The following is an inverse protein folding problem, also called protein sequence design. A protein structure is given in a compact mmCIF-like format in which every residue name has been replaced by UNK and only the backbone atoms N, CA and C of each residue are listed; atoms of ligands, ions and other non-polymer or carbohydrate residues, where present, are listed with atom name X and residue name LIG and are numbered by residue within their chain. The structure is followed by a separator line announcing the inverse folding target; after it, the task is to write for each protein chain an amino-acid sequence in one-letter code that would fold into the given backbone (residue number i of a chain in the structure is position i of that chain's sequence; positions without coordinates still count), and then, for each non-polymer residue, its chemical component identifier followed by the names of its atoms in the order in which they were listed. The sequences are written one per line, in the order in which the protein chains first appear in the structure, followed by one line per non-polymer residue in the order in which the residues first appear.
data_IF_639432944019
#
_entry.id   IF_639432944019
#
_cell.length_a   1.000
_cell.length_b   1.000
_cell.length_c   1.000
_cell.angle_alpha   90.00
_cell.angle_beta   90.00
_cell.angle_gamma   90.00
#
_symmetry.space_group_name_H-M   'P 1'
#
loop_
_entity.id
_entity.type
_entity.pdbx_description
1 polymer ?
#
# COMPACT_ATOMS: atom_id res chain seq x y z
N UNK A 1 1.95 -12.95 -4.00
CA UNK A 1 2.01 -14.11 -5.48
C UNK A 1 -0.05 -14.02 -5.76
N UNK A 2 -0.63 -14.40 -4.70
CA UNK A 2 -1.90 -14.62 -5.09
C UNK A 2 -2.70 -13.19 -5.60
N UNK A 3 -2.12 -12.06 -5.37
CA UNK A 3 -2.58 -10.93 -6.23
C UNK A 3 -2.78 -11.16 -7.80
N UNK A 4 -2.01 -11.86 -8.26
CA UNK A 4 -1.77 -11.62 -9.92
C UNK A 4 -2.50 -12.87 -10.21
N UNK A 5 -2.85 -13.85 -9.36
CA UNK A 5 -3.74 -15.31 -9.83
C UNK A 5 -5.56 -14.84 -9.53
N UNK A 6 -5.68 -13.59 -8.63
CA UNK A 6 -6.55 -13.51 -8.07
C UNK A 6 -7.41 -12.70 -9.14
N UNK A 7 -6.60 -11.44 -9.58
CA UNK A 7 -6.63 -10.85 -10.64
C UNK A 7 -7.28 -11.53 -12.35
N UNK A 8 -6.43 -12.47 -12.62
CA UNK A 8 -6.66 -13.17 -13.48
C UNK A 8 -8.18 -14.14 -13.38
N UNK A 9 -8.01 -14.18 -11.93
CA UNK A 9 -9.72 -14.86 -11.63
C UNK A 9 -10.82 -13.79 -12.15
N UNK A 10 -10.49 -12.91 -11.49
CA UNK A 10 -11.38 -11.78 -11.17
C UNK A 10 -11.71 -11.67 -12.69
N UNK A 11 -11.03 -11.12 -13.73
CA UNK A 11 -10.88 -11.01 -15.31
C UNK A 11 -11.27 -11.99 -16.05
N UNK A 12 -10.89 -12.95 -15.59
CA UNK A 12 -11.70 -14.13 -15.95
C UNK A 12 -12.87 -14.61 -16.47
N UNK A 13 -13.53 -14.32 -15.54
CA UNK A 13 -14.46 -14.87 -14.31
C UNK A 13 -15.97 -13.81 -14.94
N UNK A 14 -15.63 -12.36 -14.87
CA UNK A 14 -16.24 -11.20 -15.13
C UNK A 14 -16.29 -11.10 -16.85
N UNK A 15 -15.46 -11.05 -16.98
CA UNK A 15 -14.72 -10.85 -19.03
C UNK A 15 -15.73 -11.86 -19.61
N UNK A 16 -15.40 -13.08 -19.18
CA UNK A 16 -15.20 -14.42 -19.93
C UNK A 16 -16.75 -14.51 -19.82
N UNK A 17 -17.39 -14.56 -18.37
CA UNK A 17 -18.99 -14.72 -18.33
C UNK A 17 -19.59 -13.55 -18.96
N UNK A 18 -19.13 -12.58 -19.55
CA UNK A 18 -19.62 -11.27 -20.37
C UNK A 18 -19.70 -11.93 -21.95
N UNK A 19 -18.53 -12.41 -21.99
CA UNK A 19 -18.44 -12.86 -23.56
C UNK A 19 -19.30 -14.12 -23.79
N UNK A 20 -19.17 -15.01 -22.81
CA UNK A 20 -19.89 -16.47 -23.03
C UNK A 20 -21.63 -16.06 -22.91
N UNK A 21 -22.48 -14.85 -22.47
CA UNK A 21 -23.51 -14.70 -22.42
C UNK A 21 -23.74 -13.89 -23.56
N UNK A 22 -22.69 -13.63 -24.91
CA UNK A 22 -23.05 -12.96 -25.75
C UNK A 22 -22.55 -11.56 -25.83
N UNK A 23 -21.86 -10.91 -24.92
CA UNK A 23 -21.51 -9.44 -24.63
C UNK A 23 -20.63 -9.49 -26.01
N UNK A 24 -20.85 -8.12 -26.42
CA UNK A 24 -19.50 -7.14 -27.16
C UNK A 24 -18.65 -6.26 -26.50
N UNK A 25 -17.31 -6.63 -26.41
CA UNK A 25 -16.55 -5.84 -25.98
C UNK A 25 -15.99 -4.64 -26.31
N UNK A 26 -16.93 -4.49 -28.07
CA UNK A 26 -16.69 -3.18 -28.63
C UNK A 26 -17.22 -2.04 -27.63
N UNK A 27 -18.26 -1.88 -27.38
CA UNK A 27 -19.11 -0.69 -26.51
C UNK A 27 -18.01 -0.55 -25.22
N UNK A 28 -17.65 -1.26 -24.55
CA UNK A 28 -16.59 -1.28 -23.28
C UNK A 28 -15.75 -0.75 -23.57
N UNK A 29 -15.09 -1.21 -24.68
CA UNK A 29 -13.62 -0.87 -25.25
C UNK A 29 -13.90 0.64 -25.74
N UNK A 30 -15.26 1.17 -26.44
CA UNK A 30 -15.80 2.47 -27.04
C UNK A 30 -15.33 3.58 -25.92
N UNK A 31 -16.33 2.99 -24.69
CA UNK A 31 -16.40 4.09 -23.45
C UNK A 31 -15.39 4.21 -22.08
N UNK A 32 -14.44 3.00 -22.75
CA UNK A 32 -13.47 2.84 -21.77
C UNK A 32 -12.65 4.11 -21.57
N UNK A 33 -11.23 4.89 -22.27
CA UNK A 33 -11.02 6.11 -22.31
C UNK A 33 -11.85 7.08 -22.06
N UNK A 34 -12.80 7.43 -21.97
CA UNK A 34 -13.69 8.62 -21.61
C UNK A 34 -14.24 8.28 -20.42
N UNK A 35 -14.70 6.86 -19.53
CA UNK A 35 -15.16 6.85 -18.24
C UNK A 35 -14.25 6.80 -17.48
N UNK A 36 -12.57 5.89 -17.70
CA UNK A 36 -11.67 5.98 -16.67
C UNK A 36 -11.18 7.49 -16.89
N UNK A 37 -11.04 8.13 -17.60
CA UNK A 37 -10.56 9.68 -17.68
C UNK A 37 -11.08 10.54 -15.92
N UNK A 38 -13.24 10.01 -16.35
CA UNK A 38 -13.77 10.70 -15.33
C UNK A 38 -13.46 10.09 -13.66
N UNK A 39 -13.36 9.06 -14.20
CA UNK A 39 -13.69 8.07 -12.94
C UNK A 39 -12.28 7.81 -12.16
N UNK A 40 -10.70 7.63 -12.80
CA UNK A 40 -9.41 7.34 -12.41
C UNK A 40 -9.47 8.97 -12.40
N UNK A 41 -10.14 10.14 -13.20
CA UNK A 41 -9.33 11.56 -12.64
C UNK A 41 -10.31 11.71 -11.61
N UNK A 42 -11.42 11.44 -11.40
CA UNK A 42 -11.90 12.14 -9.65
C UNK A 42 -11.40 11.52 -8.83
N UNK A 43 -11.15 10.10 -8.64
CA UNK A 43 -10.72 9.32 -7.71
C UNK A 43 -8.86 9.74 -7.16
N UNK A 44 -8.13 10.16 -8.58
CA UNK A 44 -6.82 10.70 -8.27
C UNK A 44 -6.91 12.17 -7.92
N UNK A 45 -7.64 12.56 -8.13
CA UNK A 45 -8.06 14.58 -7.81
C UNK A 45 -8.65 14.29 -6.42
N UNK A 46 -9.46 13.27 -5.76
CA UNK A 46 -9.85 13.36 -4.55
C UNK A 46 -9.06 12.82 -3.66
N UNK A 47 -8.12 11.87 -4.17
CA UNK A 47 -6.84 11.43 -3.49
C UNK A 47 -5.74 12.22 -3.05
N UNK A 48 -5.78 13.02 -3.70
CA UNK A 48 -4.81 14.55 -3.84
C UNK A 48 -5.66 15.18 -2.98
N UNK A 49 -6.50 16.00 -3.16
CA UNK A 49 -7.45 16.97 -1.94
C UNK A 49 -7.39 15.95 -0.50
N UNK A 50 -7.27 14.37 -0.61
CA UNK A 50 -7.39 13.78 0.73
C UNK A 50 -6.47 13.83 1.54
N UNK A 51 -5.27 14.11 0.59
CA UNK A 51 -3.98 13.24 1.70
C UNK A 51 -2.48 13.96 1.93
N UNK A 52 -1.96 14.15 2.68
CA UNK A 52 -0.80 14.91 2.51
C UNK A 52 0.70 14.12 1.64
N UNK A 53 1.94 14.75 1.40
CA UNK A 53 2.63 14.31 -0.07
C UNK A 53 3.06 12.90 0.77
N UNK A 54 3.48 12.69 1.92
CA UNK A 54 3.67 11.89 2.59
C UNK A 54 3.31 10.75 1.99
N UNK A 55 2.26 10.45 2.64
CA UNK A 55 0.88 9.45 2.46
C UNK A 55 0.67 9.11 1.06
N UNK A 56 0.62 9.82 0.49
CA UNK A 56 0.71 10.53 -1.53
C UNK A 56 1.78 9.10 -1.68
N UNK A 57 3.20 9.57 -1.56
CA UNK A 57 4.45 8.65 -1.86
C UNK A 57 4.24 7.81 -1.24
N UNK A 58 3.97 7.03 -0.11
CA UNK A 58 3.83 6.42 0.66
C UNK A 58 2.73 5.21 -0.08
N UNK A 59 1.96 5.58 -0.30
CA UNK A 59 0.67 4.72 -1.19
C UNK A 59 0.97 4.18 -2.67
N UNK A 60 1.94 5.16 -3.28
CA UNK A 60 2.55 4.37 -4.41
C UNK A 60 3.67 3.59 -4.17
N UNK A 61 4.48 3.82 -3.27
CA UNK A 61 5.48 2.73 -3.00
C UNK A 61 4.42 1.20 -2.24
N UNK A 62 3.89 1.15 -1.72
CA UNK A 62 2.91 0.53 -0.94
C UNK A 62 2.28 -0.43 -2.34
N UNK A 63 2.07 0.07 -3.69
CA UNK A 63 1.11 -0.58 -4.27
C UNK A 63 2.72 -1.59 -4.92
N UNK A 64 3.66 -0.81 -5.56
CA UNK A 64 4.57 -1.97 -5.73
C UNK A 64 5.22 -3.04 -4.22
N UNK A 65 4.98 -2.81 -3.32
CA UNK A 65 5.27 -3.41 -2.37
C UNK A 65 4.71 -4.31 -1.81
N UNK A 66 2.94 -4.65 -2.31
CA UNK A 66 2.39 -5.46 -2.67
C UNK A 66 2.37 -6.53 -3.87
N UNK A 67 2.84 -6.02 -4.92
CA UNK A 67 3.17 -7.27 -6.32
C UNK A 67 4.69 -7.56 -5.82
N UNK A 68 6.05 -7.00 -4.96
CA UNK A 68 7.46 -7.73 -4.88
C UNK A 68 7.33 -8.93 -3.57
N UNK A 69 6.02 -9.09 -2.66
CA UNK A 69 5.66 -9.61 -1.17
C UNK A 69 6.81 -9.54 -0.25
N UNK A 70 7.09 -10.33 0.56
CA UNK A 70 7.25 -9.82 1.71
C UNK A 70 8.67 -9.69 2.18
N UNK A 71 8.82 -8.68 2.56
CA UNK A 71 10.57 -8.22 2.46
C UNK A 71 10.78 -9.49 3.21
N UNK A 72 10.55 -9.92 4.75
CA UNK A 72 11.33 -10.98 5.02
C UNK A 72 10.97 -12.27 5.59
N UNK A 73 11.71 -12.88 5.62
CA UNK A 73 12.22 -14.44 5.73
C UNK A 73 11.84 -14.61 7.10
N UNK A 74 11.51 -16.52 7.15
CA UNK A 74 11.97 -16.97 8.44
C UNK A 74 13.47 -16.72 8.93
N UNK A 75 14.45 -16.95 8.11
CA UNK A 75 15.99 -16.64 8.14
C UNK A 75 16.31 -15.73 8.45
N UNK A 76 16.03 -14.61 8.29
CA UNK A 76 16.31 -13.28 8.28
C UNK A 76 15.66 -12.56 9.80
N UNK A 77 14.56 -13.24 10.69
CA UNK A 77 14.71 -13.37 11.91
C UNK A 77 15.28 -13.94 12.61
N UNK A 78 15.75 -15.40 12.35
CA UNK A 78 16.61 -16.07 13.05
C UNK A 78 17.92 -15.01 13.31
N UNK A 79 18.42 -14.51 12.09
CA UNK A 79 19.49 -13.49 12.05
C UNK A 79 19.40 -12.37 12.75
N UNK A 80 18.04 -11.70 12.89
CA UNK A 80 17.92 -10.74 13.80
C UNK A 80 17.90 -11.34 15.40
N UNK A 81 17.81 -12.45 16.05
CA UNK A 81 17.77 -12.77 17.29
C UNK A 81 19.48 -12.91 17.57
N UNK A 82 20.17 -13.35 16.31
CA UNK A 82 21.50 -13.72 16.32
C UNK A 82 21.93 -12.34 16.49
N UNK A 83 21.96 -11.57 15.62
CA UNK A 83 22.56 -10.20 16.13
C UNK A 83 21.99 -9.65 17.49
N UNK A 84 20.90 -9.59 18.20
CA UNK A 84 20.71 -9.23 19.26
C UNK A 84 21.19 -9.62 20.50
N UNK A 85 21.29 -11.35 20.49
CA UNK A 85 22.31 -12.02 21.05
C UNK A 85 23.80 -11.56 21.15
N UNK A 86 24.18 -11.43 20.00
CA UNK A 86 25.81 -10.76 19.76
C UNK A 86 25.87 -9.45 20.39
N UNK A 87 25.16 -8.62 20.45
CA UNK A 87 24.56 -7.11 20.98
C UNK A 87 25.04 -7.32 22.66
N UNK A 88 23.85 -8.18 22.90
CA UNK A 88 23.70 -8.82 24.80
C UNK A 88 25.03 -9.64 24.99
N UNK A 89 25.24 -10.46 24.47
CA UNK A 89 26.41 -11.21 25.03
C UNK A 89 27.67 -10.27 24.97
N UNK A 90 27.86 -8.88 23.92
CA UNK A 90 29.09 -8.66 24.08
C UNK A 90 29.19 -7.28 25.24
N UNK A 91 27.95 -7.12 25.27
CA UNK A 91 27.82 -6.15 26.66
C UNK A 91 27.90 -6.76 27.81
N UNK A 92 27.43 -7.98 27.83
CA UNK A 92 27.77 -8.75 29.46
C UNK A 92 29.42 -9.28 29.38
N UNK A 93 29.90 -9.55 28.83
CA UNK A 93 31.32 -10.20 28.25
C UNK A 93 32.66 -9.23 28.50
N UNK A 94 32.49 -7.77 27.36
CA UNK A 94 33.13 -7.31 27.56
C UNK A 94 33.14 -5.45 27.95
N UNK A 95 31.43 -5.76 28.95
CA UNK A 95 31.21 -4.54 29.81
C UNK A 95 30.41 -3.45 28.16
N UNK A 96 29.44 -2.91 28.77
CA UNK A 96 28.46 -1.58 28.38
C UNK A 96 29.43 -0.43 27.04
N UNK A 97 31.41 -0.21 27.45
CA UNK A 97 31.84 0.49 26.78
C UNK A 97 32.19 -0.07 25.02
N UNK A 98 32.16 -1.24 25.24
CA UNK A 98 32.74 -2.01 24.18
C UNK A 98 31.15 -2.15 23.11
N UNK A 99 29.99 -2.01 23.61
CA UNK A 99 28.80 -2.17 22.64
C UNK A 99 28.57 -0.68 22.43
N UNK A 100 28.77 0.62 23.00
CA UNK A 100 28.61 1.82 22.55
C UNK A 100 29.16 1.96 20.78
N UNK A 101 30.33 1.50 20.55
CA UNK A 101 31.51 1.70 19.59
C UNK A 101 30.36 1.24 18.42
N UNK A 102 29.45 -0.20 19.06
CA UNK A 102 28.58 -0.97 17.35
C UNK A 102 27.34 -0.27 17.51
N UNK A 103 26.79 0.73 18.80
CA UNK A 103 25.54 1.59 18.23
C UNK A 103 25.69 3.31 17.81
N UNK A 104 26.53 3.68 18.67
CA UNK A 104 27.15 4.66 18.17
C UNK A 104 26.79 4.46 16.53
N UNK A 105 27.95 4.02 15.80
CA UNK A 105 28.49 4.03 14.76
C UNK A 105 28.22 2.31 14.08
N UNK A 106 26.67 2.17 13.70
CA UNK A 106 26.07 1.00 13.33
C UNK A 106 27.01 0.94 12.02
N UNK A 107 26.90 1.79 10.80
CA UNK A 107 27.81 1.46 9.42
C UNK A 107 28.70 1.02 9.67
N UNK A 108 30.00 1.42 10.47
CA UNK A 108 30.88 0.73 10.81
C UNK A 108 31.34 -0.75 11.46
N UNK A 109 30.35 -0.51 12.44
CA UNK A 109 30.21 -2.01 13.69
C UNK A 109 30.39 -3.32 12.69
N UNK A 110 31.25 -4.04 12.83
CA UNK A 110 31.60 -5.28 12.96
C UNK A 110 30.17 -6.84 13.05
N UNK A 111 29.45 -6.32 14.21
CA UNK A 111 28.42 -7.11 14.33
C UNK A 111 27.48 -6.70 13.44
N UNK A 112 26.77 -5.88 13.00
CA UNK A 112 26.07 -5.67 11.87
C UNK A 112 26.36 -5.45 10.84
N UNK A 113 27.70 -5.74 10.03
CA UNK A 113 27.84 -5.97 9.11
C UNK A 113 28.36 -7.46 8.70
N UNK A 114 27.88 -8.32 10.00
CA UNK A 114 27.72 -9.72 9.92
C UNK A 114 26.13 -9.73 9.20
N UNK A 115 25.33 -9.09 9.51
CA UNK A 115 23.98 -9.29 8.98
C UNK A 115 23.34 -8.32 7.57
N UNK A 116 23.55 -8.12 6.73
CA UNK A 116 23.58 -7.07 5.72
C UNK A 116 22.13 -6.62 5.15
N UNK A 117 21.69 -7.52 5.57
CA UNK A 117 19.59 -7.21 4.93
C UNK A 117 19.21 -6.74 6.51
N UNK A 118 20.07 -6.88 7.47
CA UNK A 118 18.88 -6.03 8.41
C UNK A 118 19.80 -4.74 9.15
N UNK A 119 20.92 -4.93 8.38
CA UNK A 119 22.13 -3.61 8.43
C UNK A 119 21.35 -2.71 7.21
N UNK A 120 20.86 -2.81 6.96
CA UNK A 120 19.91 -2.49 5.02
C UNK A 120 19.22 -1.29 5.75
N UNK A 121 18.10 -2.01 6.90
CA UNK A 121 17.12 -1.30 7.39
C UNK A 121 17.24 -0.13 8.42
N UNK A 122 17.37 0.67 7.82
CA UNK A 122 17.69 2.02 9.15
C UNK A 122 16.89 1.92 10.22
N UNK A 123 15.70 1.75 9.91
CA UNK A 123 14.39 1.80 10.75
C UNK A 123 14.99 0.41 11.87
N UNK A 124 15.19 -0.22 11.33
CA UNK A 124 15.40 -1.77 12.64
C UNK A 124 16.63 -1.04 13.19
N UNK A 125 17.72 -0.59 12.67
CA UNK A 125 18.75 -0.61 13.14
C UNK A 125 18.77 0.48 14.24
N UNK A 126 17.96 1.62 13.38
CA UNK A 126 18.03 3.01 14.99
C UNK A 126 17.15 2.25 15.78
N UNK A 127 16.02 1.58 15.74
CA UNK A 127 15.41 1.03 16.97
C UNK A 127 16.30 0.33 17.94
N UNK A 128 16.94 -0.95 17.50
CA UNK A 128 17.84 -1.78 18.28
C UNK A 128 19.02 -0.41 19.03
N UNK A 129 19.32 0.63 17.94
CA UNK A 129 20.74 1.69 18.58
C UNK A 129 19.98 2.18 19.33
N UNK A 130 18.77 2.53 19.68
CA UNK A 130 18.34 3.80 20.41
C UNK A 130 17.73 2.95 21.75
N UNK A 131 16.89 2.14 21.93
CA UNK A 131 17.31 1.70 22.94
C UNK A 131 18.40 0.73 23.62
N UNK A 132 19.13 0.05 22.89
CA UNK A 132 20.40 -0.08 23.50
C UNK A 132 21.08 0.87 24.06
N UNK A 133 20.94 2.30 23.43
CA UNK A 133 21.50 3.54 24.06
C UNK A 133 20.72 4.01 25.68
N UNK A 134 19.64 3.78 25.32
CA UNK A 134 18.85 4.15 26.57
C UNK A 134 19.13 3.00 27.49
N UNK A 135 19.59 2.03 27.41
CA UNK A 135 20.07 0.89 28.52
C UNK A 135 21.58 1.45 28.90
N UNK A 136 22.11 1.77 27.95
CA UNK A 136 23.79 2.30 28.44
C UNK A 136 23.35 3.83 29.77
N UNK A 137 22.29 4.25 28.98
CA UNK A 137 22.52 5.61 30.36
C UNK A 137 22.25 5.16 31.47
N UNK A 138 22.04 3.92 31.89
CA UNK A 138 21.04 3.48 33.39
C UNK A 138 19.43 3.73 33.15
N UNK A 139 19.02 3.69 31.57
CA UNK A 139 17.61 3.65 32.06
C UNK A 139 17.07 1.98 32.44
N UNK A 140 17.01 1.43 33.80
CA UNK A 140 17.31 0.40 34.50
C UNK A 140 15.41 -0.07 34.66
N UNK A 141 14.36 0.68 34.23
CA UNK A 141 13.20 0.09 34.48
C UNK A 141 12.72 -0.36 33.09
N UNK A 142 12.67 -2.31 33.14
CA UNK A 142 12.62 -3.04 32.21
C UNK A 142 10.91 -2.29 31.70
N UNK A 143 9.74 -1.93 32.75
CA UNK A 143 8.65 -1.60 32.40
C UNK A 143 8.53 -0.44 31.60
N UNK A 144 9.38 0.67 31.74
CA UNK A 144 8.69 2.18 30.92
C UNK A 144 9.70 1.20 30.12
N UNK A 145 10.98 0.92 29.86
CA UNK A 145 11.58 0.15 28.41
C UNK A 145 10.59 -0.07 27.59
N UNK A 146 10.27 -1.50 28.02
CA UNK A 146 8.98 -1.56 27.47
C UNK A 146 7.75 -1.61 26.77
N UNK A 147 7.60 -0.26 27.47
CA UNK A 147 6.29 0.42 27.34
C UNK A 147 6.78 1.56 26.19
N UNK A 148 7.86 2.29 26.45
CA UNK A 148 8.34 2.88 25.19
C UNK A 148 8.64 2.47 23.94
N UNK A 149 9.22 1.07 24.14
CA UNK A 149 9.43 0.09 22.99
C UNK A 149 8.12 0.06 21.86
N UNK A 150 6.95 -0.52 22.88
CA UNK A 150 5.75 -1.09 22.23
C UNK A 150 5.02 0.52 21.82
N UNK A 151 5.03 1.43 22.51
CA UNK A 151 4.55 2.68 22.00
C UNK A 151 5.07 3.52 20.53
N UNK A 152 6.39 3.43 20.48
CA UNK A 152 7.24 3.88 19.48
C UNK A 152 6.94 2.32 18.05
N UNK A 153 6.46 0.74 18.11
CA UNK A 153 6.14 0.16 17.30
C UNK A 153 4.93 0.22 17.33
N UNK A 154 3.67 0.97 18.18
CA UNK A 154 2.56 0.51 17.62
C UNK A 154 2.00 2.00 17.11
N UNK A 155 3.25 2.80 17.30
CA UNK A 155 3.33 4.39 15.97
C UNK A 155 3.74 4.01 15.00
N UNK A 156 5.18 3.27 14.83
CA UNK A 156 4.97 3.01 13.79
C UNK A 156 4.31 2.24 12.42
N UNK A 157 3.80 1.29 13.03
CA UNK A 157 2.53 0.48 12.48
C UNK A 157 1.40 1.42 12.14
N UNK A 158 1.02 2.00 13.02
CA UNK A 158 0.08 3.27 12.79
C UNK A 158 0.44 4.09 11.43
N UNK A 159 1.44 4.80 11.27
CA UNK A 159 2.26 5.51 9.99
C UNK A 159 2.26 4.48 8.93
N UNK A 160 3.30 3.30 9.36
CA UNK A 160 3.19 2.66 7.66
C UNK A 160 2.00 2.24 7.04
N UNK A 161 0.28 2.08 8.49
CA UNK A 161 -0.54 1.61 7.81
C UNK A 161 -1.66 2.83 7.25
N UNK A 162 -1.47 3.91 7.12
CA UNK A 162 -1.72 5.21 6.48
C UNK A 162 -1.89 5.02 5.42
N UNK A 163 -0.99 4.64 4.71
CA UNK A 163 -0.87 4.95 2.90
C UNK A 163 -1.80 3.91 2.35
N UNK A 164 -1.70 2.28 2.84
CA UNK A 164 -3.09 1.53 2.85
C UNK A 164 -4.17 2.25 2.95
N UNK A 165 -4.71 3.03 4.27
CA UNK A 165 -5.50 3.08 4.45
C UNK A 165 -6.39 4.24 3.63
N UNK A 166 -5.47 4.77 3.40
CA UNK A 166 -5.84 5.90 2.08
C UNK A 166 -6.16 5.38 0.87
N UNK A 167 -5.49 4.75 0.51
CA UNK A 167 -5.93 3.30 -0.43
C UNK A 167 -7.21 3.02 -0.84
N UNK A 168 -7.30 2.53 0.46
CA UNK A 168 -8.96 2.17 0.71
C UNK A 168 -9.92 2.82 0.60
N UNK A 169 -9.57 3.89 1.01
CA UNK A 169 -10.63 5.26 1.12
C UNK A 169 -11.03 5.82 -0.15
N UNK A 170 -9.93 5.74 -0.83
CA UNK A 170 -10.00 5.94 -2.54
C UNK A 170 -10.85 4.99 -3.09
N UNK A 171 -10.59 3.54 -2.60
CA UNK A 171 -11.23 2.33 -4.10
C UNK A 171 -12.91 2.14 -3.45
N UNK A 172 -13.12 2.72 -2.10
CA UNK A 172 -14.54 2.58 -1.76
C UNK A 172 -15.56 3.94 -2.40
N UNK A 173 -14.39 4.77 -2.73
CA UNK A 173 -15.14 6.08 -3.26
C UNK A 173 -15.63 5.85 -4.93
N UNK A 174 -14.73 4.95 -5.33
CA UNK A 174 -15.04 4.59 -6.85
C UNK A 174 -16.49 4.35 -7.07
N UNK A 175 -17.42 3.18 -6.62
CA UNK A 175 -18.65 3.43 -6.77
C UNK A 175 -19.23 4.72 -7.13
N UNK A 176 -18.99 5.75 -6.67
CA UNK A 176 -19.79 6.83 -5.97
C UNK A 176 -19.25 8.01 -7.23
N UNK A 177 -18.05 8.25 -7.71
CA UNK A 177 -17.67 8.64 -8.56
C UNK A 177 -18.11 7.72 -10.15
N UNK A 178 -18.34 6.61 -10.05
CA UNK A 178 -18.70 6.12 -11.33
C UNK A 178 -20.60 6.30 -11.28
N UNK A 179 -21.12 6.27 -10.45
CA UNK A 179 -22.24 7.28 -10.62
C UNK A 179 -21.96 8.59 -11.34
N UNK A 180 -21.38 9.39 -10.64
CA UNK A 180 -21.07 10.54 -11.62
C UNK A 180 -21.13 10.46 -12.57
N UNK A 181 -20.22 9.66 -13.36
CA UNK A 181 -19.86 9.29 -14.76
C UNK A 181 -21.22 8.88 -15.41
N UNK A 182 -21.54 8.06 -15.17
CA UNK A 182 -23.14 7.39 -15.39
C UNK A 182 -24.12 8.73 -15.45
N UNK A 183 -23.90 9.31 -14.90
CA UNK A 183 -24.82 11.10 -14.88
C UNK A 183 -24.50 11.94 -16.04
N UNK A 184 -23.35 11.86 -16.21
CA UNK A 184 -22.69 12.70 -17.25
C UNK A 184 -23.12 12.05 -18.38
N UNK A 185 -23.09 10.29 -18.92
CA UNK A 185 -23.51 10.18 -19.85
C UNK A 185 -24.83 9.80 -19.86
N UNK A 186 -25.93 10.01 -18.91
CA UNK A 186 -26.98 10.11 -18.99
C UNK A 186 -27.43 11.82 -19.64
N UNK A 187 -27.09 12.80 -19.11
CA UNK A 187 -27.13 13.82 -19.28
C UNK A 187 -26.25 14.49 -20.70
N UNK A 188 -25.67 13.35 -21.33
CA UNK A 188 -25.51 13.68 -22.93
C UNK A 188 -26.47 12.92 -24.03
N UNK A 189 -27.18 11.92 -23.22
CA UNK A 189 -27.76 10.96 -24.24
C UNK A 189 -29.24 11.99 -23.79
N UNK A 190 -29.41 12.52 -23.61
CA UNK A 190 -30.44 13.67 -23.16
C UNK A 190 -30.79 14.89 -24.10
N UNK A 191 -29.53 15.40 -24.10
CA UNK A 191 -29.17 16.35 -25.09
C UNK A 191 -28.98 15.67 -26.81
N UNK A 192 -29.21 14.28 -26.67
CA UNK A 192 -28.97 14.09 -28.23
C UNK A 192 -30.84 13.22 -28.27
N UNK A 193 -31.67 13.68 -27.84
CA UNK A 193 -33.06 12.80 -27.25
C UNK A 193 -33.75 12.68 -28.76
N UNK A 194 -33.42 13.59 -29.93
CA UNK A 194 -34.36 13.46 -30.86
C UNK A 194 -33.46 12.67 -31.96
N UNK A 195 -32.47 12.15 -32.06
CA UNK A 195 -31.41 11.24 -32.49
C UNK A 195 -32.42 9.74 -32.65
N UNK A 196 -32.28 8.98 -33.58
CA UNK A 196 -32.58 7.63 -34.03
C UNK A 196 -32.43 6.66 -32.76
N UNK A 197 -33.14 5.58 -32.09
CA UNK A 197 -32.98 4.67 -30.88
C UNK A 197 -31.91 4.35 -30.85
N UNK A 198 -31.04 3.75 -32.18
CA UNK A 198 -30.06 3.06 -32.58
C UNK A 198 -28.73 3.82 -31.99
N UNK A 199 -28.83 5.05 -32.40
CA UNK A 199 -27.73 5.98 -31.36
C UNK A 199 -28.04 6.24 -29.82
N UNK A 200 -29.30 6.57 -29.60
CA UNK A 200 -29.55 6.69 -28.22
C UNK A 200 -29.39 5.77 -27.34
N UNK A 201 -29.79 4.28 -27.67
CA UNK A 201 -28.97 2.99 -26.90
C UNK A 201 -27.51 2.68 -26.90
N UNK A 202 -26.73 3.35 -27.86
CA UNK A 202 -25.55 2.95 -27.85
C UNK A 202 -25.41 4.21 -26.39
N UNK A 203 -25.73 5.49 -26.76
CA UNK A 203 -25.28 6.64 -25.69
C UNK A 203 -25.56 6.30 -24.25
N UNK A 204 -26.65 5.51 -24.02
CA UNK A 204 -27.03 4.73 -22.48
C UNK A 204 -26.10 3.39 -22.61
N UNK A 205 -25.67 2.68 -23.61
CA UNK A 205 -24.54 1.85 -23.29
C UNK A 205 -23.44 2.04 -22.36
N UNK A 206 -22.90 3.51 -23.22
CA UNK A 206 -21.64 3.97 -23.13
C UNK A 206 -21.89 4.28 -21.49
N UNK A 207 -22.67 4.97 -21.19
CA UNK A 207 -23.18 5.68 -19.77
C UNK A 207 -23.55 4.55 -18.77
N UNK A 208 -23.69 3.40 -18.67
CA UNK A 208 -23.63 2.18 -17.98
C UNK A 208 -22.40 1.12 -17.59
N UNK A 209 -21.36 1.98 -18.69
CA UNK A 209 -20.15 1.30 -18.73
C UNK A 209 -19.01 2.37 -17.31
N UNK A 210 -19.80 3.37 -17.32
CA UNK A 210 -19.10 4.23 -15.99
C UNK A 210 -19.71 3.68 -14.66
N UNK A 211 -20.48 3.72 -14.30
CA UNK A 211 -20.86 2.71 -12.72
C UNK A 211 -20.63 1.68 -13.46
N UNK A 212 -20.30 0.45 -14.16
CA UNK A 212 -19.87 -1.04 -14.00
C UNK A 212 -18.35 -1.03 -13.76
N UNK A 213 -17.41 0.08 -14.87
CA UNK A 213 -16.39 0.49 -14.42
C UNK A 213 -15.88 1.34 -12.61
N UNK A 214 -16.86 2.32 -12.44
CA UNK A 214 -16.68 2.16 -10.76
C UNK A 214 -16.50 1.32 -9.65
N UNK A 215 -17.44 0.16 -9.92
CA UNK A 215 -17.87 -1.00 -9.02
C UNK A 215 -16.36 -1.66 -9.31
N UNK A 216 -16.09 -2.03 -10.91
CA UNK A 216 -15.04 -2.85 -11.14
C UNK A 216 -13.89 -2.55 -10.30
N UNK A 217 -13.39 -1.43 -10.80
CA UNK A 217 -12.06 -0.81 -9.72
C UNK A 217 -12.04 -0.36 -8.31
N UNK A 218 -12.93 -0.49 -7.88
CA UNK A 218 -13.24 -0.66 -6.16
C UNK A 218 -12.60 -1.90 -5.81
#
# INVERSE_FOLDING_TARGET
MFIIIGLIVVLGMVFGGFVLSGGKFEIILHALPHELMVIFGGAVGAFIIANQMGVIKGALGGIVKAFKGPKWTKEDYKDLLALLFLLIKTMRTKGVVAVEQHIEKPEESKIFNHFSKISADHHVVSFICDYLRMMTMNFEDPHQMEDAMEKDLERHHAEAHEPQHSLQTMADGLPAVGIVAAVLGIIKTMASINEPVEVLGRLVGGALVGTFLGIFLS
#
